data_IF_273307055652
#
_entry.id   IF_273307055652
#
_cell.length_a   1.000
_cell.length_b   1.000
_cell.length_c   1.000
_cell.angle_alpha   90.00
_cell.angle_beta   90.00
_cell.angle_gamma   90.00
#
_symmetry.space_group_name_H-M   'P 1'
#
loop_
_entity.id
_entity.type
_entity.pdbx_description
1 polymer ?
#
# COMPACT_ATOMS: atom_id res chain seq x y z
N UNK A 1 -37.76 32.47 52.82
CA UNK A 1 -38.50 31.28 52.27
C UNK A 1 -38.12 30.15 52.00
N UNK A 2 -37.26 29.40 52.34
CA UNK A 2 -37.90 27.47 52.53
C UNK A 2 -37.26 27.06 50.61
N UNK A 3 -36.81 25.91 50.87
CA UNK A 3 -36.87 24.82 51.71
C UNK A 3 -35.56 23.59 50.86
N UNK A 4 -34.70 23.27 51.52
CA UNK A 4 -33.88 21.97 51.56
C UNK A 4 -34.60 20.64 50.28
N UNK A 5 -33.55 20.12 49.37
CA UNK A 5 -34.08 18.56 49.45
C UNK A 5 -31.96 18.67 48.97
N UNK A 6 -31.47 17.57 49.94
CA UNK A 6 -31.18 16.47 50.32
C UNK A 6 -30.91 15.48 49.22
N UNK A 7 -29.17 14.78 49.51
CA UNK A 7 -28.10 14.50 48.30
C UNK A 7 -28.94 12.65 48.24
N UNK A 8 -28.86 12.34 46.94
CA UNK A 8 -28.48 10.93 46.64
C UNK A 8 -27.18 10.39 45.70
N UNK A 9 -26.36 10.14 46.52
CA UNK A 9 -25.33 9.77 46.02
C UNK A 9 -25.07 8.54 45.13
N UNK A 10 -25.67 8.47 44.08
CA UNK A 10 -25.62 7.19 42.91
C UNK A 10 -24.12 6.67 42.58
N UNK A 11 -23.99 6.04 43.98
CA UNK A 11 -22.41 4.68 43.07
C UNK A 11 -22.82 4.24 42.01
N UNK A 12 -22.94 4.82 41.12
CA UNK A 12 -22.35 3.59 39.67
C UNK A 12 -20.93 2.89 39.68
N UNK A 13 -21.18 1.93 40.64
CA UNK A 13 -19.99 1.01 40.56
C UNK A 13 -19.95 0.84 38.68
N UNK A 14 -18.97 1.81 38.08
CA UNK A 14 -18.33 1.61 36.55
C UNK A 14 -17.74 0.13 36.90
N UNK A 15 -18.46 -0.65 36.97
CA UNK A 15 -18.10 -2.27 36.30
C UNK A 15 -17.30 -1.58 34.98
N UNK A 16 -15.66 -1.14 35.00
CA UNK A 16 -15.15 -1.20 33.82
C UNK A 16 -15.02 -2.59 33.25
N UNK A 17 -15.42 -3.36 32.57
CA UNK A 17 -15.27 -4.75 31.67
C UNK A 17 -14.61 -4.29 30.85
N UNK A 18 -13.20 -4.62 30.83
CA UNK A 18 -11.84 -4.24 30.29
C UNK A 18 -12.35 -5.60 29.22
N UNK A 19 -13.31 -5.67 28.29
CA UNK A 19 -13.39 -6.13 27.51
C UNK A 19 -11.50 -5.22 26.83
N UNK A 20 -10.69 -5.82 26.63
CA UNK A 20 -9.31 -6.37 26.21
C UNK A 20 -9.59 -6.12 24.58
N UNK A 21 -10.29 -5.03 23.65
CA UNK A 21 -10.63 -5.31 22.19
C UNK A 21 -10.23 -6.26 21.56
N UNK A 22 -10.13 -7.33 21.67
CA UNK A 22 -10.10 -8.53 20.58
C UNK A 22 -9.40 -7.95 19.56
N UNK A 23 -8.30 -8.01 18.38
CA UNK A 23 -8.73 -7.89 17.61
C UNK A 23 -9.57 -9.14 16.74
N UNK A 24 -10.41 -8.37 15.64
CA UNK A 24 -10.76 -9.58 15.12
C UNK A 24 -9.79 -10.27 13.97
N UNK A 25 -10.08 -12.23 13.94
CA UNK A 25 -8.91 -12.87 13.05
C UNK A 25 -8.72 -11.93 11.97
N UNK A 26 -7.31 -11.93 11.36
CA UNK A 26 -7.10 -11.38 10.61
C UNK A 26 -7.68 -11.54 8.67
N UNK A 27 -7.83 -13.35 9.12
CA UNK A 27 -8.99 -13.24 7.65
C UNK A 27 -9.92 -12.87 7.40
N UNK A 28 -11.29 -12.49 8.64
CA UNK A 28 -12.21 -12.27 8.81
C UNK A 28 -11.86 -10.19 8.24
N UNK A 29 -10.96 -9.61 8.77
CA UNK A 29 -10.58 -8.36 8.76
C UNK A 29 -10.31 -8.04 7.03
N UNK A 30 -9.41 -8.69 6.15
CA UNK A 30 -8.86 -8.67 4.95
C UNK A 30 -10.45 -8.57 4.12
N UNK A 31 -11.17 -9.23 4.71
CA UNK A 31 -12.74 -9.58 3.97
C UNK A 31 -13.75 -8.71 3.97
N UNK A 32 -13.54 -7.76 4.87
CA UNK A 32 -14.34 -6.03 4.98
C UNK A 32 -13.95 -5.55 3.72
N UNK A 33 -14.93 -4.16 3.72
CA UNK A 33 -14.91 -3.70 2.38
C UNK A 33 -14.65 -2.49 2.81
N UNK A 34 -13.37 -1.73 2.35
CA UNK A 34 -12.47 -0.61 2.85
C UNK A 34 -12.90 0.24 1.54
N UNK A 35 -13.53 1.11 1.13
CA UNK A 35 -14.03 2.18 0.30
C UNK A 35 -12.79 3.00 0.50
N UNK A 36 -11.66 3.08 1.17
CA UNK A 36 -10.75 4.51 1.27
C UNK A 36 -9.31 3.62 1.57
N UNK A 37 -9.17 2.28 0.96
CA UNK A 37 -8.46 1.53 1.81
C UNK A 37 -8.27 1.33 2.81
N UNK A 38 -7.46 0.12 3.48
CA UNK A 38 -7.17 -0.40 4.29
C UNK A 38 -6.92 0.10 5.49
N UNK A 39 -7.77 0.34 7.08
CA UNK A 39 -7.19 1.55 8.06
C UNK A 39 -6.21 0.73 8.46
N UNK A 40 -5.03 1.75 8.50
CA UNK A 40 -3.61 1.43 8.77
C UNK A 40 -3.26 1.59 10.07
N UNK A 41 -4.26 2.31 11.43
CA UNK A 41 -4.11 1.67 12.46
C UNK A 41 -4.21 0.73 13.03
N UNK A 42 -5.56 0.09 12.46
CA UNK A 42 -6.14 -1.31 12.41
C UNK A 42 -5.22 -2.18 12.15
N UNK A 43 -4.85 -2.11 11.03
CA UNK A 43 -3.98 -3.20 10.37
C UNK A 43 -2.61 -3.14 11.40
N UNK A 44 -2.00 -2.35 11.51
CA UNK A 44 -0.52 -2.22 12.21
C UNK A 44 -1.10 -2.75 13.54
N UNK A 45 -2.10 -3.40 13.74
CA UNK A 45 -2.26 -4.09 15.59
C UNK A 45 -2.26 -5.64 15.18
N UNK A 46 -2.11 -6.40 13.89
CA UNK A 46 -1.62 -7.22 13.35
C UNK A 46 -0.06 -7.77 13.40
N UNK A 47 0.37 -9.02 13.44
CA UNK A 47 2.03 -9.35 13.98
C UNK A 47 2.59 -9.93 12.54
N UNK A 48 3.38 -10.70 12.62
CA UNK A 48 4.55 -11.69 11.60
C UNK A 48 3.55 -12.75 11.54
N UNK A 49 3.04 -13.54 12.65
CA UNK A 49 2.22 -14.91 12.44
C UNK A 49 0.95 -14.18 11.42
N UNK A 50 0.69 -13.12 11.37
CA UNK A 50 -0.99 -13.09 10.81
C UNK A 50 -0.30 -12.94 9.21
N UNK A 51 0.34 -11.80 9.28
CA UNK A 51 1.32 -12.02 7.86
C UNK A 51 1.39 -13.12 6.99
N UNK A 52 1.94 -14.13 7.57
CA UNK A 52 2.04 -15.54 7.39
C UNK A 52 0.80 -16.56 6.92
N UNK A 53 0.26 -16.15 7.48
CA UNK A 53 -1.89 -16.56 6.99
C UNK A 53 -2.12 -16.02 6.15
N UNK A 54 -2.08 -14.66 6.00
CA UNK A 54 -2.64 -13.85 4.75
C UNK A 54 -1.72 -14.17 3.45
N UNK A 55 -0.40 -14.65 3.44
CA UNK A 55 0.34 -14.93 2.84
C UNK A 55 0.04 -16.35 1.92
N UNK A 56 -0.37 -17.21 2.87
CA UNK A 56 -1.08 -18.33 2.65
C UNK A 56 -2.43 -18.36 1.67
N UNK A 57 -3.51 -17.41 1.92
CA UNK A 57 -4.59 -16.51 1.15
C UNK A 57 -4.10 -16.43 0.43
N UNK A 58 -3.04 -15.22 -0.11
CA UNK A 58 -2.56 -14.87 -2.02
C UNK A 58 -2.54 -16.09 -2.99
N UNK A 59 -2.27 -17.42 -1.99
CA UNK A 59 -1.99 -18.65 -3.21
C UNK A 59 -3.68 -19.12 -3.53
N UNK A 60 -5.13 -18.44 -3.07
CA UNK A 60 -6.07 -19.06 -3.10
C UNK A 60 -6.39 -18.49 -4.79
N UNK A 61 -7.05 -19.00 -6.07
CA UNK A 61 -7.65 -18.15 -6.66
C UNK A 61 -8.97 -18.06 -6.29
N UNK A 62 -10.17 -18.31 -5.86
CA UNK A 62 -11.17 -18.02 -5.40
C UNK A 62 -11.51 -16.95 -4.92
N UNK A 63 -10.61 -16.17 -4.26
CA UNK A 63 -10.77 -14.42 -3.25
C UNK A 63 -10.22 -13.52 -4.08
N UNK A 64 -9.77 -13.71 -5.07
CA UNK A 64 -8.87 -12.28 -5.92
C UNK A 64 -9.47 -11.03 -5.33
N UNK A 65 -10.79 -10.53 -4.77
CA UNK A 65 -11.39 -9.70 -4.56
C UNK A 65 -10.77 -9.12 -3.44
N UNK A 66 -9.76 -9.98 -2.47
CA UNK A 66 -9.74 -9.58 -1.11
C UNK A 66 -8.24 -9.27 -1.47
N UNK A 67 -7.22 -10.02 -2.09
CA UNK A 67 -6.46 -9.62 -2.35
C UNK A 67 -5.61 -8.60 -2.41
N UNK A 68 -5.97 -7.51 -2.59
CA UNK A 68 -5.74 -5.70 -2.57
C UNK A 68 -5.59 -5.39 -0.72
N UNK A 69 -6.86 -6.10 -0.20
CA UNK A 69 -6.75 -5.73 1.41
C UNK A 69 -5.76 -6.51 2.09
N UNK A 70 -5.81 -7.86 1.71
CA UNK A 70 -4.57 -8.73 2.46
C UNK A 70 -3.14 -7.96 1.66
N UNK A 71 -3.06 -7.52 0.56
CA UNK A 71 -1.21 -6.72 0.33
C UNK A 71 -1.01 -5.82 1.31
N UNK A 72 -2.04 -4.66 1.24
CA UNK A 72 -1.98 -3.65 1.77
C UNK A 72 -1.95 -3.70 3.43
N UNK A 73 -2.60 -4.90 3.94
CA UNK A 73 -2.13 -5.14 5.34
C UNK A 73 -1.05 -6.24 5.87
N UNK A 74 -0.66 -6.96 4.71
CA UNK A 74 0.68 -7.29 4.49
C UNK A 74 1.69 -6.08 4.85
N UNK A 75 1.91 -5.02 4.20
CA UNK A 75 2.48 -4.29 4.07
C UNK A 75 2.62 -3.07 5.20
N UNK A 76 1.30 -2.28 6.13
CA UNK A 76 1.22 -2.17 7.30
C UNK A 76 1.87 -2.76 8.00
N UNK A 77 1.90 -4.20 8.28
CA UNK A 77 2.77 -5.28 9.80
C UNK A 77 4.21 -5.15 9.14
N UNK A 78 4.49 -4.57 7.77
CA UNK A 78 5.47 -4.74 7.20
C UNK A 78 6.59 -5.87 7.60
N UNK A 79 6.59 -7.27 7.43
CA UNK A 79 6.90 -8.32 7.68
C UNK A 79 8.12 -8.26 6.67
N UNK A 80 9.39 -8.28 6.77
CA UNK A 80 10.71 -8.34 5.97
C UNK A 80 10.92 -9.77 4.79
N UNK A 81 9.95 -10.85 5.66
CA UNK A 81 10.47 -12.54 4.81
C UNK A 81 8.86 -12.20 3.91
N UNK A 82 8.10 -11.48 3.79
CA UNK A 82 6.93 -11.07 2.98
C UNK A 82 7.36 -10.58 1.23
N UNK A 83 8.64 -9.39 1.68
CA UNK A 83 8.53 -9.15 0.75
C UNK A 83 9.18 -10.00 -1.16
N UNK A 84 9.81 -11.10 -0.82
CA UNK A 84 10.18 -11.67 -2.01
C UNK A 84 8.59 -12.28 -2.45
N UNK A 85 7.60 -12.56 -1.37
CA UNK A 85 6.82 -13.35 -1.83
C UNK A 85 5.56 -12.36 -2.53
N UNK A 86 5.56 -11.32 -1.95
CA UNK A 86 4.97 -9.98 -2.63
C UNK A 86 5.30 -9.52 -4.10
N UNK A 87 6.91 -9.84 -4.36
CA UNK A 87 7.68 -9.62 -5.81
C UNK A 87 6.78 -10.70 -6.49
N UNK A 88 7.34 -11.64 -6.37
CA UNK A 88 6.65 -13.10 -6.53
C UNK A 88 5.27 -13.13 -6.96
N UNK A 89 4.56 -12.62 -6.28
CA UNK A 89 2.91 -12.16 -6.29
C UNK A 89 2.41 -11.45 -7.79
N UNK A 90 3.19 -10.04 -7.82
CA UNK A 90 3.51 -9.29 -9.10
C UNK A 90 3.91 -10.08 -10.34
N UNK A 91 4.83 -10.71 -10.77
CA UNK A 91 4.99 -11.67 -11.39
C UNK A 91 4.20 -12.76 -12.01
N UNK A 92 3.52 -13.22 -11.08
CA UNK A 92 2.80 -14.53 -11.13
C UNK A 92 1.52 -14.47 -12.42
N UNK A 93 1.32 -15.17 -13.18
CA UNK A 93 -0.09 -15.42 -13.96
C UNK A 93 0.22 -15.55 -15.04
N UNK A 94 -0.34 -16.12 -16.23
CA UNK A 94 -0.47 -16.51 -17.70
C UNK A 94 -1.63 -16.25 -18.43
N UNK A 95 -1.02 -15.70 -19.56
CA UNK A 95 -2.46 -15.03 -20.43
C UNK A 95 -3.12 -14.19 -19.97
N UNK A 96 -4.82 -14.02 -20.61
CA UNK A 96 -5.25 -12.84 -19.38
C UNK A 96 -5.60 -13.17 -18.19
N UNK A 97 -5.78 -11.86 -17.50
CA UNK A 97 -5.89 -12.01 -15.79
C UNK A 97 -6.85 -10.94 -15.76
N UNK A 98 -7.93 -11.54 -14.46
CA UNK A 98 -9.26 -10.24 -14.26
C UNK A 98 -8.86 -8.95 -13.96
N UNK A 99 -9.59 -8.23 -13.93
CA UNK A 99 -9.39 -6.70 -13.37
C UNK A 99 -9.29 -6.64 -11.90
N UNK A 100 -9.71 -7.52 -11.37
CA UNK A 100 -9.68 -7.82 -9.80
C UNK A 100 -7.55 -8.16 -9.23
N UNK A 101 -7.70 -9.06 -10.29
CA UNK A 101 -5.97 -9.71 -10.45
C UNK A 101 -4.85 -8.21 -10.80
N UNK A 102 -5.17 -7.51 -11.33
CA UNK A 102 -4.57 -6.51 -11.88
C UNK A 102 -4.70 -5.58 -10.74
N UNK A 103 -5.74 -5.23 -10.37
CA UNK A 103 -5.97 -4.19 -8.76
C UNK A 103 -5.03 -5.09 -7.47
N UNK A 104 -4.78 -5.96 -7.59
CA UNK A 104 -4.37 -6.46 -6.56
C UNK A 104 -2.84 -6.40 -7.03
N UNK A 105 -2.35 -7.36 -8.01
CA UNK A 105 -1.17 -6.67 -8.51
C UNK A 105 -0.59 -5.03 -8.33
N UNK A 106 -1.70 -3.95 -8.76
CA UNK A 106 -1.40 -2.79 -8.11
C UNK A 106 -0.61 -2.80 -6.80
N UNK A 107 -1.73 -2.89 -6.01
CA UNK A 107 -1.70 -2.75 -4.71
C UNK A 107 -0.60 -3.50 -4.09
N UNK A 108 0.28 -4.97 -4.39
CA UNK A 108 1.57 -5.22 -3.86
C UNK A 108 2.47 -3.95 -4.32
N UNK A 109 2.56 -2.73 -5.14
CA UNK A 109 3.63 -1.76 -5.44
C UNK A 109 3.27 -1.21 -4.00
N UNK A 110 1.90 -1.11 -4.12
CA UNK A 110 1.69 0.23 -2.56
C UNK A 110 2.31 -0.78 -1.21
N UNK A 111 2.46 -2.04 -0.45
CA UNK A 111 2.68 -2.78 0.15
C UNK A 111 4.08 -3.06 0.51
N UNK A 112 4.72 -3.15 -0.90
CA UNK A 112 6.58 -3.09 -1.08
C UNK A 112 6.45 -1.34 -0.75
N UNK A 113 6.28 -0.73 -0.97
CA UNK A 113 6.37 1.38 -0.29
C UNK A 113 6.37 1.12 0.86
N UNK A 114 4.92 0.78 1.56
CA UNK A 114 4.54 0.27 3.08
C UNK A 114 5.93 -0.34 4.08
N UNK A 115 6.44 -1.11 3.27
CA UNK A 115 7.69 -2.05 3.72
C UNK A 115 8.68 -1.51 4.09
N UNK A 116 9.03 -0.58 2.95
CA UNK A 116 9.76 0.44 2.83
C UNK A 116 9.79 1.56 3.98
N UNK A 117 8.86 2.05 4.03
CA UNK A 117 8.43 3.49 4.75
C UNK A 117 8.71 2.19 6.41
N UNK A 118 8.15 1.54 6.78
CA UNK A 118 7.95 0.76 8.00
C UNK A 118 9.38 0.05 8.40
N UNK A 119 10.44 -0.29 7.62
CA UNK A 119 11.08 -1.65 7.89
C UNK A 119 12.78 -1.22 7.23
N UNK A 120 12.63 0.40 6.11
CA UNK A 120 13.85 0.30 5.39
C UNK A 120 13.81 -0.74 4.66
N UNK A 121 13.34 -1.16 3.76
CA UNK A 121 13.51 -3.14 3.76
C UNK A 121 14.32 -2.60 2.04
N UNK A 122 15.74 -2.80 1.93
CA UNK A 122 16.25 -2.63 0.79
C UNK A 122 15.76 -3.49 -0.39
N UNK A 123 15.57 -4.53 -0.21
CA UNK A 123 15.24 -5.66 -1.61
C UNK A 123 13.78 -4.80 -1.86
N UNK A 124 12.42 -4.22 -1.18
CA UNK A 124 11.55 -3.77 -1.31
C UNK A 124 12.03 -2.24 -2.08
N UNK A 125 13.18 -1.58 -1.94
CA UNK A 125 13.39 -0.26 -2.37
C UNK A 125 14.21 -0.76 -3.27
N UNK A 126 14.60 -1.32 -3.91
CA UNK A 126 15.35 -1.71 -5.08
C UNK A 126 14.93 -1.91 -5.92
N UNK A 127 13.58 -3.24 -6.06
CA UNK A 127 12.98 -3.50 -6.49
C UNK A 127 12.01 -2.45 -7.16
N UNK A 128 11.29 -1.68 -6.42
CA UNK A 128 10.71 0.08 -6.63
C UNK A 128 11.60 0.90 -7.81
N UNK A 129 12.26 0.74 -6.85
CA UNK A 129 13.96 1.78 -7.86
C UNK A 129 13.74 1.36 -9.49
N UNK A 130 14.11 -0.44 -9.36
CA UNK A 130 14.51 -0.92 -10.98
C UNK A 130 13.12 -0.62 -12.03
N UNK A 131 11.60 -0.88 -10.74
CA UNK A 131 10.52 -0.56 -11.71
C UNK A 131 10.42 0.65 -12.35
N UNK A 132 11.26 1.13 -12.19
CA UNK A 132 11.14 2.79 -13.27
C UNK A 132 11.40 3.14 -14.50
N UNK A 133 11.86 1.94 -15.05
CA UNK A 133 12.50 2.00 -16.01
C UNK A 133 11.93 1.01 -16.73
N UNK A 134 11.45 1.45 -18.45
CA UNK A 134 10.41 0.40 -19.08
C UNK A 134 11.37 -1.18 -19.73
N UNK A 135 12.90 -0.71 -19.85
CA UNK A 135 13.80 -1.84 -20.19
C UNK A 135 13.34 -3.26 -18.90
N UNK A 136 13.55 -2.76 -17.42
CA UNK A 136 13.83 -3.55 -16.42
C UNK A 136 12.20 -4.53 -16.91
N UNK A 137 11.28 -4.17 -17.16
CA UNK A 137 9.76 -4.66 -17.35
C UNK A 137 9.80 -5.52 -18.61
N UNK A 138 10.57 -5.16 -19.58
CA UNK A 138 10.27 -5.78 -20.87
C UNK A 138 11.73 -7.18 -20.65
N UNK A 139 12.54 -7.05 -19.78
CA UNK A 139 13.88 -8.25 -19.17
C UNK A 139 13.24 -9.04 -18.73
N UNK A 140 12.12 -9.02 -17.83
CA UNK A 140 11.06 -9.37 -16.91
C UNK A 140 10.17 -10.49 -17.62
N UNK A 141 9.90 -10.19 -18.89
CA UNK A 141 8.99 -11.03 -19.55
C UNK A 141 7.68 -11.66 -19.31
N UNK A 142 6.97 -10.37 -18.86
CA UNK A 142 5.78 -10.77 -17.73
C UNK A 142 4.46 -11.86 -18.78
N UNK A 143 3.82 -12.88 -18.23
CA UNK A 143 3.53 -14.03 -18.83
C UNK A 143 1.84 -13.50 -18.82
N UNK A 144 1.35 -12.26 -18.26
CA UNK A 144 0.07 -12.36 -17.78
C UNK A 144 -0.18 -10.75 -18.95
N UNK A 145 -1.46 -10.32 -19.04
CA UNK A 145 -1.85 -9.54 -19.79
C UNK A 145 -3.20 -9.11 -19.13
N UNK A 146 -4.26 -7.85 -19.53
CA UNK A 146 -5.16 -7.32 -18.99
C UNK A 146 -6.04 -6.92 -19.73
N UNK A 147 -7.45 -7.36 -20.05
CA UNK A 147 -8.25 -6.72 -21.28
C UNK A 147 -8.22 -5.21 -21.78
N UNK A 148 -8.36 -4.29 -20.82
CA UNK A 148 -8.55 -2.79 -21.07
C UNK A 148 -7.24 -2.42 -21.41
N UNK A 149 -6.00 -2.77 -21.39
CA UNK A 149 -4.67 -2.00 -21.47
C UNK A 149 -3.83 -2.80 -23.32
N UNK A 150 -3.88 -2.19 -24.24
CA UNK A 150 -3.60 -2.95 -25.49
C UNK A 150 -2.69 -3.71 -26.05
N UNK A 151 -1.79 -3.71 -24.86
CA UNK A 151 -0.15 -3.95 -25.18
C UNK A 151 0.74 -3.87 -23.71
N UNK A 152 1.34 -4.68 -24.34
CA UNK A 152 2.98 -4.79 -23.11
C UNK A 152 3.25 -3.26 -22.45
N UNK A 153 3.36 -2.43 -23.24
CA UNK A 153 3.69 -1.43 -23.60
C UNK A 153 3.17 -0.85 -22.50
N UNK A 154 1.90 -0.69 -22.84
CA UNK A 154 1.45 -0.02 -22.13
C UNK A 154 0.70 -0.78 -20.54
N UNK A 155 0.97 -1.73 -20.48
CA UNK A 155 0.93 -2.69 -19.06
C UNK A 155 2.16 -2.03 -18.54
N UNK A 156 3.39 -2.03 -19.11
CA UNK A 156 4.85 -1.73 -18.28
C UNK A 156 4.70 -0.33 -17.96
N UNK A 157 4.51 0.45 -18.73
CA UNK A 157 3.82 1.93 -18.29
C UNK A 157 3.31 1.99 -17.15
N UNK A 158 1.81 1.22 -16.81
CA UNK A 158 1.18 1.04 -16.29
C UNK A 158 1.77 0.97 -14.33
N UNK A 159 2.23 -0.36 -15.08
CA UNK A 159 3.51 -0.81 -13.82
C UNK A 159 4.65 0.14 -13.30
N UNK A 160 5.01 1.23 -14.32
CA UNK A 160 6.20 2.15 -13.51
C UNK A 160 5.34 3.15 -12.78
N UNK A 161 3.93 3.89 -13.44
CA UNK A 161 2.97 4.60 -12.37
C UNK A 161 3.14 3.64 -10.66
N UNK A 162 2.33 2.55 -10.79
CA UNK A 162 2.67 2.21 -9.48
C UNK A 162 3.52 1.56 -8.72
N UNK A 163 4.69 1.40 -9.36
CA UNK A 163 6.17 1.69 -8.64
C UNK A 163 6.30 3.03 -7.85
N UNK A 164 6.25 4.26 -9.15
CA UNK A 164 6.46 5.89 -8.29
C UNK A 164 5.57 5.21 -7.18
N UNK A 165 4.34 5.27 -7.65
CA UNK A 165 3.46 5.67 -5.98
C UNK A 165 3.82 4.72 -4.84
N UNK A 166 4.21 3.51 -4.88
CA UNK A 166 5.78 2.83 -4.43
C UNK A 166 6.08 3.66 -3.51
N UNK A 167 7.03 4.17 -4.32
CA UNK A 167 8.36 5.21 -3.50
C UNK A 167 7.69 5.96 -2.80
N UNK A 168 6.92 7.12 -3.52
CA UNK A 168 6.25 8.14 -2.75
C UNK A 168 5.83 7.89 -1.65
N UNK A 169 4.97 6.41 -1.54
CA UNK A 169 4.35 6.34 0.00
C UNK A 169 5.67 5.72 0.93
N UNK A 170 6.77 5.31 0.33
CA UNK A 170 7.90 4.59 1.51
C UNK A 170 8.74 5.92 1.92
N UNK A 171 8.50 7.42 1.60
CA UNK A 171 8.51 8.44 2.81
C UNK A 171 10.44 8.44 2.50
N UNK A 172 11.26 7.40 1.94
CA UNK A 172 12.62 6.90 1.49
C UNK A 172 13.48 8.09 0.69
N UNK A 173 14.83 8.43 1.47
CA UNK A 173 15.44 9.89 0.63
C UNK A 173 15.52 9.28 -0.73
N UNK A 174 16.59 7.74 -0.76
CA UNK A 174 16.60 6.92 -2.18
C UNK A 174 15.62 7.11 -2.91
N UNK A 175 14.31 7.02 -2.81
CA UNK A 175 13.39 7.14 -3.79
C UNK A 175 12.50 8.20 -4.14
N UNK A 176 12.94 9.49 -3.43
CA UNK A 176 13.00 10.67 -3.88
C UNK A 176 14.09 11.20 -4.85
N UNK A 177 15.12 10.65 -4.92
CA UNK A 177 16.37 10.55 -5.99
C UNK A 177 16.17 10.02 -7.56
N UNK A 178 15.55 8.80 -6.97
CA UNK A 178 15.43 7.64 -8.14
C UNK A 178 14.39 8.44 -9.40
N UNK A 179 13.19 9.12 -8.04
CA UNK A 179 11.95 9.23 -8.89
C UNK A 179 12.40 10.46 -10.04
N UNK A 180 12.96 11.82 -9.38
CA UNK A 180 13.75 12.82 -10.13
C UNK A 180 15.06 12.39 -11.01
N UNK A 181 15.94 11.26 -10.90
CA UNK A 181 16.73 10.69 -11.93
C UNK A 181 15.40 10.56 -12.99
N UNK A 182 14.85 9.56 -13.10
CA UNK A 182 14.05 8.25 -13.43
C UNK A 182 12.94 8.86 -14.51
N UNK A 183 12.32 10.22 -13.71
CA UNK A 183 11.02 10.46 -14.82
C UNK A 183 10.77 11.69 -14.61
N UNK A 184 12.31 12.28 -14.63
CA UNK A 184 11.72 13.84 -15.17
C UNK A 184 11.93 13.94 -16.68
N UNK A 185 10.97 14.78 -16.82
CA UNK A 185 10.88 15.11 -18.93
C UNK A 185 12.41 15.26 -19.34
N UNK A 186 12.40 14.36 -20.23
CA UNK A 186 13.65 14.88 -21.21
C UNK A 186 13.08 15.89 -21.90
N UNK A 187 14.15 16.81 -22.18
CA UNK A 187 14.47 18.22 -22.91
C UNK A 187 13.18 18.43 -24.21
N UNK A 188 13.43 17.32 -24.91
CA UNK A 188 12.59 17.04 -26.34
C UNK A 188 10.71 16.41 -26.27
N UNK A 189 10.28 16.80 -24.89
CA UNK A 189 8.71 16.29 -25.08
C UNK A 189 7.95 17.61 -24.98
N UNK A 190 7.26 18.44 -25.56
CA UNK A 190 6.82 19.42 -24.45
C UNK A 190 5.41 19.45 -23.82
N UNK A 191 4.68 18.88 -24.67
CA UNK A 191 3.12 18.68 -23.87
C UNK A 191 2.94 17.44 -23.04
N UNK A 192 3.19 16.66 -22.97
CA UNK A 192 3.36 15.46 -21.97
C UNK A 192 4.31 15.90 -20.64
N UNK A 193 5.50 16.96 -20.88
CA UNK A 193 6.27 16.76 -20.05
C UNK A 193 5.83 17.70 -18.82
N UNK A 194 5.12 18.68 -19.29
CA UNK A 194 4.23 19.60 -18.29
C UNK A 194 3.33 18.70 -17.26
N UNK A 195 2.43 17.69 -17.55
CA UNK A 195 1.62 17.16 -16.61
C UNK A 195 2.42 16.23 -16.02
N UNK A 196 3.78 15.12 -16.52
CA UNK A 196 4.60 14.73 -15.80
C UNK A 196 5.03 15.14 -14.58
N UNK A 197 5.34 16.03 -14.80
CA UNK A 197 6.15 17.63 -13.82
C UNK A 197 5.25 17.99 -12.61
N UNK A 198 4.09 18.03 -12.94
CA UNK A 198 3.19 18.53 -11.91
C UNK A 198 3.04 17.07 -11.28
N UNK A 199 2.99 15.72 -11.57
CA UNK A 199 2.84 14.99 -11.04
C UNK A 199 3.69 14.28 -10.03
N UNK A 200 5.17 14.54 -10.73
CA UNK A 200 6.19 14.16 -10.41
C UNK A 200 5.98 15.16 -9.21
N UNK A 201 6.20 16.21 -9.07
CA UNK A 201 6.27 17.07 -7.95
C UNK A 201 5.55 16.69 -7.19
N UNK A 202 4.11 16.43 -7.21
CA UNK A 202 3.48 16.21 -6.00
C UNK A 202 3.84 15.07 -5.36
N UNK A 203 4.41 14.13 -6.04
CA UNK A 203 5.16 12.40 -5.60
C UNK A 203 5.89 13.04 -4.70
N UNK A 204 6.93 13.92 -4.81
CA UNK A 204 8.28 14.43 -3.74
C UNK A 204 7.73 15.43 -3.02
N UNK A 205 6.75 16.05 -3.49
CA UNK A 205 6.33 16.99 -2.23
C UNK A 205 5.52 15.59 -1.20
N UNK A 206 4.66 15.23 -1.97
CA UNK A 206 4.22 13.99 -0.66
C UNK A 206 4.89 12.96 -0.01
N UNK A 207 6.29 12.35 -1.02
CA UNK A 207 7.40 11.63 -0.51
C UNK A 207 8.04 12.33 0.80
N UNK A 208 8.05 13.90 0.93
CA UNK A 208 8.94 14.82 1.45
C UNK A 208 8.24 14.67 2.58
N UNK A 209 6.93 14.64 2.95
CA UNK A 209 5.50 14.92 3.98
C UNK A 209 6.12 13.70 4.64
N UNK A 210 5.92 12.85 3.90
CA UNK A 210 6.12 11.23 4.69
C UNK A 210 6.97 11.13 5.15
N UNK A 211 8.48 11.55 4.81
CA UNK A 211 9.25 11.50 5.34
C UNK A 211 10.24 12.31 6.79
N UNK A 212 9.57 13.06 6.86
CA UNK A 212 9.39 14.33 7.43
C UNK A 212 7.93 14.03 8.90
N UNK A 213 6.96 13.55 9.01
CA UNK A 213 6.08 13.09 9.81
C UNK A 213 5.65 12.13 9.44
N UNK A 214 5.97 11.46 8.62
CA UNK A 214 5.55 9.54 8.94
C UNK A 214 4.73 9.53 8.00
N UNK A 215 4.47 8.36 7.12
CA UNK A 215 3.38 8.19 6.79
C UNK A 215 1.85 8.06 7.65
N UNK A 216 1.49 7.58 8.88
CA UNK A 216 0.45 7.54 9.30
C UNK A 216 -0.19 9.12 9.22
N UNK A 217 0.62 9.94 9.75
CA UNK A 217 0.39 11.14 10.45
C UNK A 217 -0.25 12.12 8.89
N UNK A 218 0.54 11.17 7.68
CA UNK A 218 0.30 12.02 6.54
C UNK A 218 -1.02 11.45 5.91
N UNK A 219 -1.46 10.02 6.38
CA UNK A 219 -3.07 9.71 5.54
C UNK A 219 -4.02 9.95 6.36
N UNK A 220 -3.52 11.02 7.95
CA UNK A 220 -4.70 11.31 8.95
C UNK A 220 -5.12 12.69 8.06
N UNK A 221 -3.93 13.66 7.89
CA UNK A 221 -3.95 14.91 7.02
C UNK A 221 -4.81 14.70 5.48
N UNK A 222 -4.42 13.48 4.87
CA UNK A 222 -4.85 13.66 3.58
C UNK A 222 -6.59 13.38 3.30
N UNK A 223 -7.10 12.57 4.43
CA UNK A 223 -8.66 12.64 4.78
C UNK A 223 -9.88 13.83 5.75
N UNK A 224 -9.24 14.88 5.83
CA UNK A 224 -9.69 16.09 6.39
C UNK A 224 -9.65 17.02 4.97
#
# INVERSE_FOLDING_TARGET
MKAYIVAAWLCFLHGTVAWADKLVPVEQFVQQAFPHGVPIIEARKYGLADSARLLGLLKLQDNLEVHSNILETIGHIGDPVATRRVIDYIHRGQGEISAAAFRAKSNAFLCLGYMVNKTGNPVALNYLVNSLELETWQARKLQWRVAFLPDDVSRDLQLIRQAAIGLTLSGHPQAASAMKQRLSPSNDDNDFAAASSDMLQQMLRANQAISSQGLQAYMLDAQE
#
